data_IF_922896158188
#
_entry.id   IF_922896158188
#
_cell.length_a   1.000
_cell.length_b   1.000
_cell.length_c   1.000
_cell.angle_alpha   90.00
_cell.angle_beta   90.00
_cell.angle_gamma   90.00
#
_symmetry.space_group_name_H-M   'P 1'
#
loop_
_entity.id
_entity.type
_entity.pdbx_description
1 polymer ?
#
# COMPACT_ATOMS: atom_id res chain seq x y z
N UNK A 1 -10.75 -15.24 -8.34
CA UNK A 1 -9.70 -14.09 -8.04
C UNK A 1 -9.35 -13.10 -9.18
N UNK A 2 -9.37 -13.06 -10.53
CA UNK A 2 -9.29 -11.40 -11.38
C UNK A 2 -10.85 -11.22 -11.40
N UNK A 3 -11.80 -11.37 -10.69
CA UNK A 3 -13.07 -11.14 -10.54
C UNK A 3 -13.91 -9.90 -9.35
N UNK A 4 -12.47 -10.36 -8.64
CA UNK A 4 -12.57 -9.34 -6.99
C UNK A 4 -11.65 -8.40 -7.03
N UNK A 5 -11.44 -7.76 -8.12
CA UNK A 5 -10.26 -6.78 -8.48
C UNK A 5 -10.78 -6.01 -9.51
N UNK A 6 -11.82 -4.78 -9.08
CA UNK A 6 -11.99 -3.28 -10.12
C UNK A 6 -10.74 -3.84 -11.47
N UNK A 7 -9.38 -3.48 -10.99
CA UNK A 7 -8.04 -3.06 -11.98
C UNK A 7 -7.24 -3.91 -11.53
N UNK A 8 -6.51 -4.11 -12.18
CA UNK A 8 -4.70 -4.96 -12.34
C UNK A 8 -4.09 -3.74 -12.83
N UNK A 9 -2.89 -2.84 -12.47
CA UNK A 9 -2.10 -2.25 -12.64
C UNK A 9 -0.81 -2.75 -11.91
N UNK A 10 0.06 -2.22 -13.51
CA UNK A 10 1.59 -2.81 -13.94
C UNK A 10 2.29 -1.79 -13.75
N UNK A 11 3.92 -1.97 -12.80
CA UNK A 11 5.03 -1.17 -12.94
C UNK A 11 5.50 -0.79 -14.46
N UNK A 12 5.31 -1.93 -15.01
CA UNK A 12 5.73 -2.26 -16.79
C UNK A 12 5.34 -0.64 -17.68
N UNK A 13 3.71 -0.57 -16.81
CA UNK A 13 2.80 0.69 -17.52
C UNK A 13 3.76 1.98 -17.37
N UNK A 14 4.20 2.37 -16.64
CA UNK A 14 5.45 3.69 -15.79
C UNK A 14 6.92 3.18 -16.13
N UNK A 15 7.52 2.04 -16.62
CA UNK A 15 8.59 1.98 -16.82
C UNK A 15 9.64 2.55 -15.37
N UNK A 16 8.79 2.22 -14.24
CA UNK A 16 10.09 2.46 -12.95
C UNK A 16 9.22 1.16 -12.17
N UNK A 17 10.19 0.65 -10.97
CA UNK A 17 9.77 -0.30 -10.52
C UNK A 17 9.76 0.43 -8.90
N UNK A 18 8.77 -0.06 -8.00
CA UNK A 18 9.10 0.13 -6.79
C UNK A 18 10.48 0.11 -5.78
N UNK A 19 10.81 1.26 -4.67
CA UNK A 19 9.99 2.02 -4.37
C UNK A 19 10.08 3.42 -5.06
N UNK A 20 10.29 3.39 -6.07
CA UNK A 20 9.89 4.95 -7.34
C UNK A 20 8.44 5.13 -6.91
N UNK A 21 8.08 6.54 -7.27
CA UNK A 21 6.98 6.75 -6.39
C UNK A 21 5.80 6.46 -7.80
N UNK A 22 6.47 6.18 -9.16
CA UNK A 22 5.50 6.50 -10.33
C UNK A 22 4.24 5.11 -10.38
N UNK A 23 4.90 3.44 -9.62
CA UNK A 23 3.72 2.64 -9.11
C UNK A 23 2.36 3.13 -8.74
N UNK A 24 2.83 3.83 -7.60
CA UNK A 24 1.92 4.47 -6.22
C UNK A 24 0.91 5.22 -7.28
N UNK A 25 1.73 6.43 -7.76
CA UNK A 25 0.97 7.26 -8.33
C UNK A 25 0.16 6.56 -9.84
N UNK A 26 0.56 5.58 -10.08
CA UNK A 26 -0.46 4.83 -11.46
C UNK A 26 -1.34 4.74 -10.83
N UNK A 27 -2.00 4.05 -9.48
CA UNK A 27 -2.75 3.54 -8.69
C UNK A 27 -3.57 5.20 -9.00
N UNK A 28 -3.48 5.69 -8.68
CA UNK A 28 -4.56 6.80 -8.01
C UNK A 28 -4.72 7.80 -9.54
N UNK A 29 -3.95 7.73 -10.31
CA UNK A 29 -4.65 8.01 -11.73
C UNK A 29 -5.32 7.35 -12.22
N UNK A 30 -5.32 5.81 -12.31
CA UNK A 30 -6.14 4.55 -12.48
C UNK A 30 -7.90 4.77 -12.19
N UNK A 31 -7.80 5.26 -10.87
CA UNK A 31 -8.79 5.24 -10.08
C UNK A 31 -9.28 6.82 -10.65
N UNK A 32 -8.49 7.93 -10.54
CA UNK A 32 -9.00 9.33 -10.36
C UNK A 32 -9.15 10.04 -9.26
N UNK A 33 -8.25 9.42 -8.41
CA UNK A 33 -8.38 9.99 -7.00
C UNK A 33 -6.71 10.37 -6.28
N UNK A 34 -7.13 10.83 -5.45
CA UNK A 34 -5.54 11.95 -4.65
C UNK A 34 -5.02 10.43 -4.08
N UNK A 35 -3.66 11.01 -4.53
CA UNK A 35 -2.47 10.10 -3.58
C UNK A 35 -2.79 9.36 -2.26
N UNK A 36 -3.33 10.44 -1.00
CA UNK A 36 -3.47 10.62 -0.19
C UNK A 36 -4.92 9.54 0.45
N UNK A 37 -5.66 9.13 -0.71
CA UNK A 37 -6.80 8.55 -0.77
C UNK A 37 -6.13 6.56 -0.80
N UNK A 38 -4.96 6.38 -1.71
CA UNK A 38 -5.10 5.23 -1.92
C UNK A 38 -4.09 4.60 -0.50
N UNK A 39 -4.68 3.16 -0.05
CA UNK A 39 -3.53 2.53 0.70
C UNK A 39 -3.09 1.26 0.16
N UNK A 40 -2.01 1.45 0.43
CA UNK A 40 -0.99 0.30 0.46
C UNK A 40 -1.03 -0.97 0.85
N UNK A 41 -1.38 -2.14 0.81
CA UNK A 41 -1.28 -3.01 1.78
C UNK A 41 0.13 -4.47 1.15
N UNK A 42 1.11 -3.96 2.20
CA UNK A 42 2.66 -4.64 1.85
C UNK A 42 2.96 -5.46 3.18
N UNK A 43 3.85 -6.38 2.90
CA UNK A 43 4.61 -6.86 3.83
C UNK A 43 5.96 -7.05 3.58
N UNK A 44 6.51 -6.08 2.78
CA UNK A 44 7.41 -5.24 2.76
C UNK A 44 8.04 -4.23 3.12
N UNK A 45 8.93 -4.01 3.66
CA UNK A 45 9.20 -2.61 4.65
C UNK A 45 9.35 -1.25 3.12
N UNK A 46 10.34 -1.50 2.43
CA UNK A 46 10.44 -0.53 1.00
C UNK A 46 9.27 -0.74 0.32
N UNK A 47 8.42 -1.19 0.56
CA UNK A 47 7.42 -1.04 -0.24
C UNK A 47 6.18 -0.19 0.30
N UNK A 48 5.85 -0.35 1.90
CA UNK A 48 5.05 0.52 2.80
C UNK A 48 5.92 2.02 2.67
N UNK A 49 7.19 1.84 2.64
CA UNK A 49 8.04 3.36 2.50
C UNK A 49 7.64 3.64 1.63
N UNK A 50 7.73 3.57 0.20
CA UNK A 50 7.75 3.75 -1.06
C UNK A 50 6.23 4.12 -1.21
N UNK A 51 5.36 3.50 -0.92
CA UNK A 51 3.86 4.25 -0.81
C UNK A 51 3.60 5.43 -0.02
N UNK A 52 4.47 5.62 1.34
CA UNK A 52 4.22 6.70 2.10
C UNK A 52 5.17 7.86 1.37
N UNK A 53 6.11 7.62 1.13
CA UNK A 53 7.02 8.49 0.71
C UNK A 53 6.38 9.59 -1.04
N UNK A 54 5.80 8.49 -1.81
CA UNK A 54 4.48 9.05 -2.76
C UNK A 54 3.52 9.65 -2.28
N UNK A 55 3.17 9.83 -0.90
CA UNK A 55 1.77 10.47 -0.59
C UNK A 55 1.13 9.70 0.09
N UNK A 56 1.07 7.93 -0.12
CA UNK A 56 0.14 7.62 -0.18
C UNK A 56 -0.14 6.80 1.18
N UNK A 57 -1.30 6.57 2.10
CA UNK A 57 -1.06 5.30 3.26
C UNK A 57 -0.63 4.16 2.99
N UNK A 58 -0.25 3.62 3.94
CA UNK A 58 -0.01 1.97 3.89
C UNK A 58 -0.37 1.14 5.23
N UNK A 59 -0.57 0.23 4.79
CA UNK A 59 -1.01 -0.83 6.02
C UNK A 59 0.26 -1.84 5.83
N UNK A 60 0.60 -2.74 6.59
CA UNK A 60 1.71 -3.34 7.11
C UNK A 60 1.76 -4.96 7.55
N UNK A 61 1.70 -6.04 6.85
CA UNK A 61 1.72 -7.47 7.06
C UNK A 61 2.56 -7.41 7.91
N UNK A 62 2.79 -7.89 9.23
CA UNK A 62 4.14 -8.08 9.95
C UNK A 62 4.29 -9.59 9.95
N UNK A 63 4.36 -10.37 9.23
CA UNK A 63 4.42 -11.65 9.35
C UNK A 63 5.60 -12.33 10.01
N UNK A 64 5.63 -13.23 10.20
CA UNK A 64 7.35 -14.15 10.32
C UNK A 64 8.23 -13.19 9.74
N UNK A 65 9.39 -12.96 9.99
CA UNK A 65 10.24 -12.50 9.57
C UNK A 65 10.10 -10.52 8.72
N UNK A 66 9.32 -10.35 8.79
CA UNK A 66 8.58 -9.08 8.69
C UNK A 66 8.73 -8.29 9.15
N UNK A 67 9.78 -7.12 9.10
CA UNK A 67 9.60 -6.15 10.10
C UNK A 67 9.52 -4.51 9.47
N UNK A 68 8.15 -3.48 9.73
CA UNK A 68 8.22 -2.39 9.23
C UNK A 68 9.67 -1.69 9.61
N UNK A 69 9.65 -0.81 8.03
CA UNK A 69 11.02 0.33 8.13
C UNK A 69 11.31 1.03 9.61
N UNK A 70 12.61 0.99 10.14
CA UNK A 70 13.24 1.54 11.25
C UNK A 70 13.14 3.28 11.10
N UNK A 71 13.15 3.39 9.20
CA UNK A 71 13.69 4.59 8.91
C UNK A 71 12.34 5.38 8.20
N UNK A 72 11.79 6.81 8.19
CA UNK A 72 10.87 7.25 7.36
C UNK A 72 9.49 7.05 8.20
N UNK A 73 8.66 7.14 7.49
CA UNK A 73 7.37 6.98 7.51
C UNK A 73 6.72 5.69 8.21
N UNK A 74 5.92 5.76 9.43
CA UNK A 74 5.57 4.32 9.71
C UNK A 74 3.68 4.38 8.76
N UNK A 75 4.07 3.15 8.83
CA UNK A 75 2.63 2.43 8.29
C UNK A 75 1.40 2.80 9.57
N UNK A 76 0.33 3.56 9.49
CA UNK A 76 -0.83 3.73 10.20
C UNK A 76 -1.56 2.71 10.75
N UNK A 77 -1.59 1.06 9.95
CA UNK A 77 -1.75 0.32 9.86
C UNK A 77 -1.10 -1.01 9.76
N UNK A 78 -0.79 -1.73 11.18
CA UNK A 78 0.19 -2.84 11.56
C UNK A 78 -0.77 -3.75 11.80
N UNK A 79 -1.05 -5.34 11.05
CA UNK A 79 -1.48 -6.85 11.67
C UNK A 79 -0.45 -7.76 11.30
N UNK A 80 -0.68 -8.73 12.03
CA UNK A 80 0.01 -9.71 12.20
C UNK A 80 -0.52 -10.63 10.69
N UNK A 81 -1.43 -10.73 10.21
CA UNK A 81 -1.88 -11.05 8.75
C UNK A 81 -2.76 -10.61 8.31
N UNK A 82 -3.17 -11.05 6.66
CA UNK A 82 -4.37 -10.10 6.21
C UNK A 82 -5.55 -9.55 6.94
N UNK A 83 -5.88 -10.34 8.00
CA UNK A 83 -7.49 -10.18 8.38
C UNK A 83 -7.39 -9.48 9.30
N UNK A 84 -6.16 -9.07 10.26
CA UNK A 84 -6.09 -8.05 11.25
C UNK A 84 -6.06 -7.00 10.63
N UNK A 85 -5.06 -6.62 9.35
CA UNK A 85 -4.86 -5.48 8.88
C UNK A 85 -6.32 -5.03 7.73
N UNK A 86 -7.45 -6.12 7.77
CA UNK A 86 -8.67 -5.94 6.64
C UNK A 86 -9.48 -5.39 7.93
N UNK A 87 -9.38 -5.61 9.23
CA UNK A 87 -9.86 -5.16 10.51
C UNK A 87 -9.43 -3.82 10.43
N UNK A 88 -9.00 -3.71 10.99
CA UNK A 88 -8.21 -1.98 10.88
C UNK A 88 -8.63 -0.85 9.92
N UNK A 89 -8.55 -1.71 8.37
CA UNK A 89 -8.94 -0.69 7.51
C UNK A 89 -9.99 -0.31 7.49
N UNK A 90 -11.03 -1.28 7.98
CA UNK A 90 -12.47 -0.91 8.33
C UNK A 90 -12.76 0.12 9.09
N UNK A 91 -12.08 -0.11 10.09
CA UNK A 91 -12.51 0.60 10.79
C UNK A 91 -11.60 1.90 10.87
N UNK A 92 -10.90 1.85 10.21
CA UNK A 92 -10.03 3.36 10.08
C UNK A 92 -10.37 4.37 9.24
N UNK A 93 -10.95 3.23 8.11
CA UNK A 93 -10.88 4.54 6.50
C UNK A 93 -12.18 3.96 5.97
N UNK A 94 -13.49 3.32 6.86
CA UNK A 94 -14.76 2.83 6.39
C UNK A 94 -16.06 3.50 7.27
N UNK A 95 -15.40 3.58 7.76
CA UNK A 95 -16.44 3.92 8.96
C UNK A 95 -16.18 5.45 9.98
#
# INVERSE_FOLDING_TARGET
MREQFDDVVSADAVKRLKPAPEPYLAVARAFDVDPAEVRLVAAHSWDASGALAAGCKAAFVARPGMVPSPLGGRPDIVGADISEVVDQIMTMDIE
#
